data_IF_558415727798
#
_entry.id   IF_558415727798
#
_cell.length_a   1.000
_cell.length_b   1.000
_cell.length_c   1.000
_cell.angle_alpha   90.00
_cell.angle_beta   90.00
_cell.angle_gamma   90.00
#
_symmetry.space_group_name_H-M   'P 1'
#
loop_
_entity.id
_entity.type
_entity.pdbx_description
1 polymer ?
#
# COMPACT_ATOMS: atom_id res chain seq x y z
N UNK A 1 5.26 -1.53 -14.12
CA UNK A 1 3.52 -2.40 -14.08
C UNK A 1 2.98 -1.17 -13.78
N UNK A 2 1.71 -1.64 -14.17
CA UNK A 2 0.49 -0.52 -13.90
C UNK A 2 -0.47 -1.19 -13.07
N UNK A 3 -0.29 -0.82 -11.84
CA UNK A 3 -1.65 -1.05 -10.46
C UNK A 3 -2.82 -0.68 -10.98
N UNK A 4 -3.64 -1.26 -11.65
CA UNK A 4 -5.29 -0.10 -12.07
C UNK A 4 -5.92 -0.38 -10.79
N UNK A 5 -6.77 0.97 -10.39
CA UNK A 5 -7.77 1.08 -9.00
C UNK A 5 -8.78 0.01 -9.20
N UNK A 6 -9.30 -0.58 -9.70
CA UNK A 6 -10.00 -2.38 -9.94
C UNK A 6 -9.43 -3.34 -9.43
N UNK A 7 -8.50 -3.29 -9.61
CA UNK A 7 -6.92 -4.36 -8.83
C UNK A 7 -7.06 -4.20 -8.01
N UNK A 8 -6.93 -2.94 -7.28
CA UNK A 8 -6.77 -2.29 -5.91
C UNK A 8 -7.77 -2.62 -5.37
N UNK A 9 -8.95 -2.33 -5.40
CA UNK A 9 -10.12 -2.69 -5.21
C UNK A 9 -10.50 -4.33 -4.79
N UNK A 10 -10.31 -4.84 -5.51
CA UNK A 10 -10.34 -6.35 -5.71
C UNK A 10 -9.64 -6.90 -4.79
N UNK A 11 -8.30 -6.06 -4.65
CA UNK A 11 -7.77 -7.13 -3.28
C UNK A 11 -7.80 -5.90 -2.03
N UNK A 12 -8.01 -5.20 -1.68
CA UNK A 12 -8.77 -4.09 -0.98
C UNK A 12 -10.31 -4.27 -0.52
N UNK A 13 -11.52 -5.76 -0.66
CA UNK A 13 -12.87 -5.45 -1.09
C UNK A 13 -13.71 -4.14 -0.07
N UNK A 14 -13.13 -4.11 0.92
CA UNK A 14 -13.58 -3.01 2.42
C UNK A 14 -13.39 -2.11 1.86
N UNK A 15 -12.17 -1.97 1.67
CA UNK A 15 -12.05 -0.04 1.43
C UNK A 15 -12.76 0.63 0.20
N UNK A 16 -13.34 1.60 0.86
CA UNK A 16 -14.39 2.59 0.31
C UNK A 16 -13.40 3.87 -0.16
N UNK A 17 -12.26 3.94 -0.44
CA UNK A 17 -11.54 5.00 -0.60
C UNK A 17 -10.61 4.48 -1.73
N UNK A 18 -10.48 4.03 -2.61
CA UNK A 18 -9.78 2.96 -3.50
C UNK A 18 -8.80 4.27 -4.41
N UNK A 19 -10.18 5.05 -4.98
CA UNK A 19 -9.24 5.83 -5.98
C UNK A 19 -8.01 6.92 -4.84
N UNK A 20 -8.25 7.26 -4.00
CA UNK A 20 -6.98 7.90 -3.32
C UNK A 20 -6.17 6.94 -3.01
N UNK A 21 -6.47 5.95 -2.30
CA UNK A 21 -4.65 4.74 -2.46
C UNK A 21 -4.19 4.63 -3.79
N UNK A 22 -5.19 4.60 -4.74
CA UNK A 22 -4.83 3.88 -5.74
C UNK A 22 -3.40 5.15 -6.67
N UNK A 23 -4.12 6.15 -6.66
CA UNK A 23 -3.46 7.70 -7.21
C UNK A 23 -1.80 7.90 -5.76
N UNK A 24 -2.40 7.48 -4.50
CA UNK A 24 -1.04 7.88 -3.69
C UNK A 24 -0.21 6.54 -4.06
N UNK A 25 -0.87 5.34 -4.46
CA UNK A 25 0.42 3.81 -4.94
C UNK A 25 1.28 4.43 -6.04
N UNK A 26 0.70 5.01 -7.07
CA UNK A 26 1.08 5.40 -8.50
C UNK A 26 2.35 6.47 -8.23
N UNK A 27 1.87 7.25 -6.91
CA UNK A 27 2.95 8.10 -7.07
C UNK A 27 4.26 7.28 -6.09
N UNK A 28 4.11 6.44 -4.90
CA UNK A 28 4.96 6.29 -4.07
C UNK A 28 5.57 4.98 -4.61
N UNK A 29 4.89 3.87 -5.07
CA UNK A 29 5.52 2.60 -5.35
C UNK A 29 6.43 2.33 -6.01
N UNK A 30 6.86 3.35 -7.47
CA UNK A 30 8.02 3.56 -7.75
C UNK A 30 9.00 4.21 -7.34
N UNK A 31 9.12 4.90 -6.38
CA UNK A 31 10.07 5.50 -4.98
C UNK A 31 10.45 4.41 -4.38
N UNK A 32 10.04 3.39 -3.90
CA UNK A 32 10.19 2.19 -3.14
C UNK A 32 10.75 1.22 -3.84
N UNK A 33 10.52 0.80 -5.15
CA UNK A 33 10.61 -0.41 -5.64
C UNK A 33 9.63 -1.29 -6.00
N UNK A 34 8.51 -0.33 -5.82
CA UNK A 34 7.13 -1.93 -5.45
C UNK A 34 6.90 -1.92 -6.91
N UNK A 35 7.01 -2.31 -7.99
CA UNK A 35 6.87 -1.98 -9.22
C UNK A 35 6.99 -3.33 -9.88
N UNK A 36 6.96 -4.89 -9.59
CA UNK A 36 6.62 -5.90 -10.23
C UNK A 36 5.56 -6.68 -9.16
N UNK A 37 5.12 -7.61 -10.53
CA UNK A 37 3.27 -8.50 -10.05
C UNK A 37 3.88 -8.99 -8.38
N UNK A 38 4.90 -9.71 -7.63
CA UNK A 38 5.48 -10.26 -6.28
C UNK A 38 5.56 -8.87 -5.77
N UNK A 39 5.72 -7.72 -5.61
CA UNK A 39 6.50 -7.13 -4.95
C UNK A 39 4.95 -6.31 -4.43
N UNK A 40 4.07 -6.23 -5.19
CA UNK A 40 2.61 -5.40 -5.19
C UNK A 40 1.66 -6.32 -4.70
N UNK A 41 1.94 -7.43 -5.02
CA UNK A 41 0.79 -8.56 -4.14
C UNK A 41 1.96 -8.79 -2.82
N UNK A 42 2.77 -9.17 -2.49
CA UNK A 42 3.56 -8.81 -1.29
C UNK A 42 2.99 -7.54 -0.40
N UNK A 43 3.31 -6.66 -1.12
CA UNK A 43 3.12 -5.79 0.04
C UNK A 43 1.62 -5.35 0.07
N UNK A 44 0.54 -5.33 -0.86
CA UNK A 44 -0.46 -5.17 -0.40
C UNK A 44 -0.88 -6.30 0.27
N UNK A 45 -0.60 -7.72 0.28
CA UNK A 45 -1.34 -8.53 1.15
C UNK A 45 -0.99 -8.58 2.82
N UNK A 46 -0.15 -7.77 2.89
CA UNK A 46 0.53 -7.88 4.41
C UNK A 46 0.11 -6.73 4.64
N UNK A 47 -0.16 -5.63 4.17
CA UNK A 47 -0.32 -4.18 4.17
C UNK A 47 -1.83 -4.41 5.04
N UNK A 48 -2.58 -4.81 3.98
CA UNK A 48 -3.99 -5.18 3.73
C UNK A 48 -4.62 -6.01 5.50
N UNK A 49 -3.98 -6.85 5.85
CA UNK A 49 -3.64 -7.63 7.04
C UNK A 49 -3.52 -7.49 8.22
N UNK A 50 -2.12 -5.69 8.24
CA UNK A 50 -2.18 -5.00 9.53
C UNK A 50 -3.28 -4.07 9.68
N UNK A 51 -3.98 -3.62 8.31
CA UNK A 51 -4.97 -1.83 8.35
C UNK A 51 -6.18 -2.28 7.86
N UNK A 52 -6.64 -3.50 8.30
CA UNK A 52 -8.14 -3.92 7.77
C UNK A 52 -8.67 -3.58 6.38
N UNK A 53 -7.53 -3.54 5.44
CA UNK A 53 -7.76 -3.44 3.67
C UNK A 53 -7.56 -1.70 3.68
N UNK A 54 -6.77 -1.48 4.45
CA UNK A 54 -6.10 0.32 4.31
C UNK A 54 -7.09 0.98 5.02
N UNK A 55 -7.96 0.15 5.82
CA UNK A 55 -8.99 1.39 6.44
C UNK A 55 -8.76 1.43 8.02
N UNK A 56 -8.15 1.06 8.33
CA UNK A 56 -7.37 1.37 10.00
C UNK A 56 -5.91 1.97 9.90
N UNK A 57 -5.46 3.31 9.55
CA UNK A 57 -4.31 3.71 9.68
C UNK A 57 -4.01 4.31 11.26
N UNK A 58 -4.22 3.96 12.21
CA UNK A 58 -3.98 4.82 13.61
C UNK A 58 -4.67 3.35 14.56
N UNK A 59 -3.75 2.96 15.37
CA UNK A 59 -4.46 1.69 16.47
C UNK A 59 -5.48 2.66 17.13
N UNK A 60 -6.20 2.21 17.69
CA UNK A 60 -7.26 2.21 18.37
C UNK A 60 -7.17 1.70 20.35
N UNK A 61 -6.62 2.45 21.02
CA UNK A 61 -6.09 2.01 22.27
C UNK A 61 -7.43 2.58 23.72
N UNK A 62 -8.80 2.54 22.57
CA UNK A 62 -9.74 2.54 23.78
C UNK A 62 -10.36 1.17 24.56
N UNK A 63 -9.41 0.48 25.28
CA UNK A 63 -9.92 -0.97 26.27
C UNK A 63 -10.56 -0.54 27.53
N UNK A 64 -11.38 -1.28 27.94
CA UNK A 64 -11.78 -1.90 28.56
C UNK A 64 -11.02 -1.66 30.31
N UNK A 65 -11.11 -1.91 31.73
CA UNK A 65 -10.30 -2.36 32.31
C UNK A 65 -9.95 -3.80 32.30
N UNK A 66 -10.93 -4.91 31.87
CA UNK A 66 -10.51 -6.38 31.91
C UNK A 66 -10.06 -6.46 30.87
N UNK A 67 -10.40 -5.79 29.73
CA UNK A 67 -9.37 -5.67 28.40
C UNK A 67 -7.61 -5.82 28.50
N UNK A 68 -7.88 -4.39 29.14
CA UNK A 68 -6.47 -4.24 29.65
C UNK A 68 -5.27 -5.05 30.55
N UNK A 69 -5.80 -6.01 31.22
CA UNK A 69 -5.51 -7.40 31.88
C UNK A 69 -5.08 -8.64 31.42
N UNK A 70 -6.07 -8.60 29.56
CA UNK A 70 -5.94 -9.89 29.03
C UNK A 70 -5.04 -9.26 27.99
N UNK A 71 -5.49 -8.66 27.19
CA UNK A 71 -3.90 -7.69 26.32
C UNK A 71 -2.28 -7.26 26.60
N UNK A 72 -2.76 -5.97 27.53
CA UNK A 72 -1.00 -5.51 28.33
C UNK A 72 -0.72 -6.26 29.62
N UNK A 73 -1.54 -7.34 29.78
CA UNK A 73 -1.53 -8.02 31.05
C UNK A 73 -0.01 -7.56 31.61
N UNK A 74 1.15 -7.91 31.09
CA UNK A 74 2.78 -7.58 31.44
C UNK A 74 3.04 -6.11 31.93
N UNK A 75 1.70 -5.23 31.59
CA UNK A 75 2.11 -3.52 31.48
C UNK A 75 0.81 -3.36 33.07
N UNK A 76 -0.11 -4.42 33.33
CA UNK A 76 -0.81 -4.22 33.96
C UNK A 76 -0.96 -5.38 35.46
N UNK A 77 -1.47 -6.29 35.27
CA UNK A 77 -1.63 -7.19 36.16
C UNK A 77 -0.11 -7.89 36.91
N UNK A 78 0.70 -8.41 35.74
CA UNK A 78 2.17 -8.68 36.17
C UNK A 78 2.96 -7.56 36.84
N UNK A 79 2.32 -6.23 36.38
CA UNK A 79 3.13 -4.80 37.13
C UNK A 79 2.56 -4.54 38.31
N UNK A 80 1.66 -5.33 38.97
CA UNK A 80 0.54 -4.96 39.93
C UNK A 80 -0.05 -3.12 39.86
N UNK A 81 -0.50 -3.33 39.14
CA UNK A 81 -0.94 -1.67 38.53
C UNK A 81 -2.45 -2.18 38.08
N UNK A 82 -3.22 -1.49 39.06
CA UNK A 82 -4.76 -1.05 38.81
C UNK A 82 -5.18 -0.90 37.20
N UNK A 83 -5.92 -1.58 36.84
CA UNK A 83 -6.39 -1.27 35.37
C UNK A 83 -8.04 -0.36 35.25
N UNK A 84 -8.70 -0.55 36.56
CA UNK A 84 -9.40 0.68 36.42
C UNK A 84 -9.05 2.33 36.20
N UNK A 85 -8.15 2.60 36.91
CA UNK A 85 -7.40 4.38 36.99
C UNK A 85 -7.31 4.55 34.82
N UNK A 86 -6.80 3.29 34.29
CA UNK A 86 -6.98 3.44 32.95
C UNK A 86 -8.09 2.84 32.08
N UNK A 87 -9.11 2.65 32.45
CA UNK A 87 -10.34 1.84 32.01
C UNK A 87 -11.06 3.40 30.91
N UNK A 88 -11.13 3.02 29.58
CA UNK A 88 -11.17 3.86 28.22
C UNK A 88 -10.54 5.11 28.11
N UNK A 89 -8.75 5.11 28.44
CA UNK A 89 -8.21 6.42 29.00
C UNK A 89 -7.13 5.88 27.77
N UNK A 90 -7.42 6.11 26.07
CA UNK A 90 -6.16 5.90 25.49
C UNK A 90 -4.90 6.36 25.38
N UNK A 91 -5.07 8.20 25.62
CA UNK A 91 -3.94 8.43 26.10
C UNK A 91 -3.35 7.97 26.72
N UNK A 92 -3.43 7.58 28.70
CA UNK A 92 -2.86 7.17 29.57
C UNK A 92 -2.37 5.41 29.33
N UNK A 93 -3.50 4.67 28.43
CA UNK A 93 -3.01 3.46 28.13
C UNK A 93 -1.63 3.54 27.00
N UNK A 94 -1.21 4.24 26.34
CA UNK A 94 -0.66 4.57 25.18
C UNK A 94 0.98 4.92 26.23
N UNK A 95 0.70 5.73 27.10
CA UNK A 95 1.95 6.59 27.51
C UNK A 95 2.24 5.20 29.07
N UNK A 96 1.36 4.62 28.94
CA UNK A 96 2.16 3.32 30.13
C UNK A 96 2.40 2.30 29.12
N UNK A 97 2.04 1.78 28.43
CA UNK A 97 2.16 0.86 27.64
C UNK A 97 3.41 0.77 26.57
N UNK A 98 3.71 2.04 26.32
CA UNK A 98 4.93 2.22 25.60
C UNK A 98 6.18 3.11 26.11
N UNK A 99 5.84 3.24 27.90
CA UNK A 99 7.18 4.34 28.36
C UNK A 99 8.36 3.45 28.23
N UNK A 100 9.27 3.85 28.25
CA UNK A 100 10.51 3.18 28.47
C UNK A 100 10.96 2.19 27.13
N UNK A 101 10.33 2.59 26.19
CA UNK A 101 10.48 1.17 24.76
C UNK A 101 10.92 2.18 23.60
N UNK A 102 11.53 1.98 22.75
CA UNK A 102 12.01 2.46 21.40
C UNK A 102 12.53 3.62 21.62
N UNK A 103 13.16 4.58 21.87
CA UNK A 103 13.57 5.56 22.67
C UNK A 103 12.52 6.57 23.42
N UNK A 104 11.05 6.15 23.59
CA UNK A 104 10.11 6.97 24.14
C UNK A 104 10.64 7.07 25.79
N UNK A 105 10.56 8.40 26.15
CA UNK A 105 10.18 8.40 28.03
C UNK A 105 9.37 7.78 28.37
N UNK A 106 9.70 7.76 29.91
CA UNK A 106 8.25 7.53 30.65
C UNK A 106 7.46 7.60 30.47
N UNK A 107 6.25 7.22 31.15
CA UNK A 107 4.96 7.63 30.97
C UNK A 107 4.34 8.91 31.28
N UNK A 108 5.43 9.85 31.85
CA UNK A 108 4.71 10.89 32.15
C UNK A 108 4.75 11.91 30.92
N UNK A 109 6.08 11.43 29.99
CA UNK A 109 6.71 12.27 29.02
C UNK A 109 5.86 12.69 28.49
N UNK A 110 4.54 11.70 27.69
CA UNK A 110 3.64 11.89 26.61
C UNK A 110 3.78 11.12 25.33
N UNK A 111 5.14 10.83 25.18
CA UNK A 111 6.10 9.83 24.04
C UNK A 111 5.39 9.06 23.91
N UNK A 112 4.39 7.72 24.75
CA UNK A 112 3.63 6.80 24.42
C UNK A 112 2.43 7.37 23.36
N UNK A 113 1.61 8.23 24.09
CA UNK A 113 0.67 8.61 23.01
C UNK A 113 1.00 9.33 21.89
N UNK A 114 2.11 10.04 22.15
CA UNK A 114 2.75 10.82 21.08
C UNK A 114 2.78 9.89 19.70
N UNK A 115 3.93 9.07 20.02
CA UNK A 115 4.59 8.15 19.00
C UNK A 115 4.01 6.68 18.99
N UNK A 116 2.51 6.39 19.09
CA UNK A 116 1.63 5.34 19.14
C UNK A 116 1.59 4.62 17.15
N UNK A 117 1.08 3.85 17.62
CA UNK A 117 0.77 3.05 16.37
C UNK A 117 0.53 3.74 14.92
N UNK A 118 0.64 4.19 13.83
CA UNK A 118 0.48 4.72 12.77
C UNK A 118 0.47 4.03 11.52
N UNK A 119 -0.03 4.44 10.54
CA UNK A 119 0.31 3.84 8.95
C UNK A 119 0.08 2.45 9.20
N UNK A 120 -0.45 1.82 7.75
CA UNK A 120 -0.53 0.97 7.12
C UNK A 120 0.35 -0.19 7.75
N UNK A 121 1.13 -0.14 8.13
CA UNK A 121 2.38 -0.98 9.37
C UNK A 121 2.59 -0.69 10.47
N UNK A 122 1.73 0.13 11.04
CA UNK A 122 1.31 0.43 12.57
C UNK A 122 2.57 0.98 12.81
N UNK A 123 3.64 1.84 12.24
CA UNK A 123 4.73 2.45 12.60
C UNK A 123 4.96 3.05 14.01
N UNK A 124 5.54 2.23 14.94
CA UNK A 124 5.16 2.72 16.39
C UNK A 124 6.83 3.59 17.42
N UNK A 125 6.72 4.15 18.08
CA UNK A 125 7.72 4.63 19.31
C UNK A 125 8.64 5.53 18.76
N UNK A 126 9.60 6.33 19.15
CA UNK A 126 10.20 7.94 18.92
C UNK A 126 11.44 7.49 18.07
N UNK A 127 12.36 6.24 18.38
CA UNK A 127 13.10 5.71 17.45
C UNK A 127 12.26 5.48 15.61
N UNK A 128 11.82 4.89 15.98
CA UNK A 128 11.01 4.28 14.11
C UNK A 128 10.83 6.24 13.41
N UNK A 129 9.45 6.68 14.08
CA UNK A 129 9.29 8.17 13.97
C UNK A 129 10.66 8.59 13.50
N UNK A 130 11.68 9.04 14.00
CA UNK A 130 13.01 9.74 14.14
C UNK A 130 13.52 8.95 12.82
N UNK A 131 13.65 7.79 12.36
CA UNK A 131 14.27 7.14 11.36
C UNK A 131 13.63 7.51 10.10
N UNK A 132 11.88 6.99 9.84
CA UNK A 132 11.59 8.04 9.02
C UNK A 132 11.54 9.47 8.87
N UNK A 133 11.25 9.97 10.17
CA UNK A 133 11.53 11.09 9.75
C UNK A 133 12.64 11.88 8.70
N UNK A 134 13.80 11.18 9.28
CA UNK A 134 14.95 11.71 9.04
C UNK A 134 15.27 11.17 7.55
N UNK A 135 14.68 10.01 6.86
CA UNK A 135 15.08 9.41 5.86
C UNK A 135 14.03 9.95 4.58
N UNK A 136 12.80 11.04 5.47
CA UNK A 136 12.03 11.74 4.41
C UNK A 136 12.22 12.79 3.94
N UNK A 137 13.31 13.79 5.59
CA UNK A 137 13.56 14.66 5.38
C UNK A 137 12.17 15.42 5.97
N UNK A 138 10.87 15.50 6.94
CA UNK A 138 10.24 15.91 7.32
C UNK A 138 10.42 15.99 9.00
N UNK A 139 10.26 16.94 9.34
CA UNK A 139 10.83 17.19 10.95
C UNK A 139 10.02 16.35 12.06
N UNK A 140 10.40 15.96 13.11
CA UNK A 140 9.63 15.36 14.15
C UNK A 140 8.62 16.09 14.75
N UNK A 141 8.67 17.47 14.61
CA UNK A 141 7.07 18.17 15.29
C UNK A 141 6.25 17.90 14.19
N UNK A 142 6.65 17.69 12.91
CA UNK A 142 5.22 17.68 11.20
C UNK A 142 5.18 16.41 11.18
N UNK A 143 6.14 14.95 11.84
CA UNK A 143 5.78 13.63 11.23
C UNK A 143 5.03 13.19 12.01
N UNK A 144 4.50 13.40 12.59
CA UNK A 144 3.16 13.02 13.72
C UNK A 144 1.74 13.08 13.24
N UNK A 145 1.66 14.27 12.43
CA UNK A 145 0.59 14.97 11.85
C UNK A 145 0.43 13.81 10.02
N UNK A 146 1.81 13.97 9.88
CA UNK A 146 2.02 13.36 8.85
C UNK A 146 2.07 12.22 8.32
N UNK A 147 1.71 11.13 9.12
CA UNK A 147 1.82 9.68 9.76
C UNK A 147 -0.07 9.50 9.62
N UNK A 148 -0.30 10.61 10.39
CA UNK A 148 -1.92 10.54 10.14
C UNK A 148 -2.60 10.45 9.32
N UNK A 149 -1.95 10.83 7.58
CA UNK A 149 -2.55 10.95 6.62
C UNK A 149 -2.59 9.94 5.97
N UNK A 150 -3.62 9.70 4.45
CA UNK A 150 -3.48 8.36 3.78
C UNK A 150 -2.01 8.56 3.21
N UNK A 151 -1.72 9.87 2.98
CA UNK A 151 0.17 9.77 2.04
C UNK A 151 0.95 9.06 3.28
N UNK A 152 0.97 9.66 4.37
CA UNK A 152 1.90 9.34 5.52
C UNK A 152 1.93 7.93 5.78
N UNK A 153 0.53 7.09 5.87
CA UNK A 153 0.46 6.07 6.19
C UNK A 153 1.40 4.76 5.23
N UNK A 154 0.40 5.24 3.82
CA UNK A 154 1.10 4.58 2.74
C UNK A 154 2.51 4.83 3.04
N UNK A 155 3.43 5.80 2.41
CA UNK A 155 4.61 6.36 2.78
C UNK A 155 5.58 5.53 3.80
N UNK A 156 4.70 5.52 5.11
CA UNK A 156 5.87 5.00 6.17
C UNK A 156 5.45 3.67 5.74
N UNK A 157 4.73 2.59 5.58
CA UNK A 157 4.66 1.14 4.92
C UNK A 157 5.69 1.20 3.76
N UNK A 158 5.96 2.00 3.37
CA UNK A 158 6.80 2.02 1.65
C UNK A 158 7.66 1.60 2.20
N UNK A 159 8.22 2.80 3.13
CA UNK A 159 9.56 2.94 3.58
C UNK A 159 9.70 2.08 4.23
N UNK A 160 9.62 1.45 5.34
CA UNK A 160 9.12 0.13 6.25
C UNK A 160 9.71 -0.76 5.28
N UNK A 161 9.02 -1.42 3.89
CA UNK A 161 9.35 -2.39 3.26
C UNK A 161 10.49 -2.46 2.48
N UNK A 162 10.63 -1.04 1.84
CA UNK A 162 12.08 -0.81 0.84
C UNK A 162 13.35 -1.25 1.95
N UNK A 163 13.60 -0.45 3.36
CA UNK A 163 14.40 -0.19 4.25
C UNK A 163 14.57 -1.63 4.60
N UNK A 164 13.50 -2.94 5.01
CA UNK A 164 14.17 -3.97 5.37
C UNK A 164 13.66 -4.60 4.30
N UNK A 165 14.60 -4.83 3.35
CA UNK A 165 14.74 -5.73 1.86
C UNK A 165 13.58 -6.57 1.99
N UNK A 166 12.35 -5.93 1.60
CA UNK A 166 11.38 -6.96 1.48
C UNK A 166 10.97 -7.20 -0.14
N UNK A 167 11.28 -6.57 -0.69
CA UNK A 167 11.60 -6.33 -2.11
C UNK A 167 12.61 -7.53 -2.96
N UNK A 168 13.20 -7.91 -2.05
CA UNK A 168 14.33 -9.44 -2.67
C UNK A 168 13.53 -10.16 -1.78
N UNK A 169 13.09 -10.51 -0.57
CA UNK A 169 11.62 -11.67 -0.22
C UNK A 169 10.73 -11.52 -0.93
N UNK A 170 10.29 -10.71 -1.31
CA UNK A 170 8.70 -10.62 -2.40
C UNK A 170 9.35 -11.38 -3.80
N UNK A 171 10.04 -10.51 -4.42
CA UNK A 171 11.25 -11.47 -5.35
C UNK A 171 10.87 -13.23 -5.71
N UNK A 172 11.75 -13.56 -4.44
CA UNK A 172 11.33 -15.13 -3.90
C UNK A 172 9.95 -15.49 -4.03
N UNK A 173 9.46 -14.90 -3.61
CA UNK A 173 7.58 -15.40 -3.63
C UNK A 173 7.84 -15.28 -2.17
N UNK A 174 8.41 -15.52 -1.27
CA UNK A 174 8.33 -15.93 0.25
C UNK A 174 7.48 -14.88 1.06
N UNK A 175 6.17 -15.67 1.11
CA UNK A 175 5.14 -15.07 1.95
C UNK A 175 5.47 -14.76 3.26
N UNK A 176 6.31 -16.41 4.11
CA UNK A 176 6.58 -16.54 5.02
C UNK A 176 7.48 -15.46 5.72
N UNK A 177 8.81 -15.63 4.40
CA UNK A 177 9.66 -14.58 5.13
C UNK A 177 9.25 -12.87 5.18
N UNK A 178 8.17 -12.54 4.24
CA UNK A 178 7.75 -11.24 4.45
C UNK A 178 7.09 -11.08 6.04
N UNK A 179 6.11 -12.09 6.22
CA UNK A 179 5.16 -12.19 7.20
C UNK A 179 6.49 -12.29 8.55
N UNK A 180 7.56 -12.93 8.58
CA UNK A 180 8.39 -12.96 9.91
C UNK A 180 9.08 -11.49 9.89
N UNK A 181 9.50 -10.68 8.85
CA UNK A 181 10.08 -9.72 8.80
C UNK A 181 8.68 -8.61 9.07
N UNK A 182 7.74 -8.60 8.86
CA UNK A 182 6.88 -7.38 9.47
C UNK A 182 6.71 -7.59 10.72
N UNK A 183 6.35 -8.93 11.51
CA UNK A 183 5.80 -9.25 12.60
C UNK A 183 6.36 -9.95 13.42
N UNK A 184 7.78 -10.09 13.32
CA UNK A 184 8.74 -10.76 14.26
C UNK A 184 8.49 -12.06 14.31
N UNK A 185 7.25 -13.03 13.72
CA UNK A 185 6.69 -14.00 13.82
C UNK A 185 5.76 -14.65 12.51
N UNK A 186 4.96 -15.25 12.81
CA UNK A 186 4.15 -15.84 11.70
C UNK A 186 2.50 -15.84 12.16
N UNK A 187 2.36 -14.84 13.02
CA UNK A 187 0.80 -14.39 13.50
C UNK A 187 0.07 -13.98 12.06
N UNK A 188 -1.37 -14.38 11.80
CA UNK A 188 -1.84 -14.16 10.41
C UNK A 188 -1.47 -14.51 8.89
N UNK A 189 -0.74 -15.54 8.99
CA UNK A 189 0.46 -15.90 8.24
C UNK A 189 -0.40 -17.02 6.91
N UNK A 190 -1.68 -17.57 7.55
CA UNK A 190 -2.52 -18.24 6.62
C UNK A 190 -3.37 -16.91 5.88
N UNK A 191 -4.24 -16.27 6.63
CA UNK A 191 -4.69 -14.61 5.74
C UNK A 191 -3.70 -14.25 5.34
N UNK A 192 -2.16 -13.80 5.14
CA UNK A 192 -1.17 -13.26 4.52
C UNK A 192 -1.26 -13.99 3.15
N UNK A 193 -1.09 -15.17 3.10
CA UNK A 193 -0.79 -16.58 2.23
C UNK A 193 -2.02 -16.49 1.35
N UNK A 194 -3.45 -16.24 1.74
CA UNK A 194 -4.57 -15.97 0.75
C UNK A 194 -4.73 -14.98 -0.05
N UNK A 195 -4.40 -13.85 0.73
CA UNK A 195 -4.51 -11.99 0.22
C UNK A 195 -2.88 -12.27 -1.09
N UNK A 196 -2.23 -12.87 -0.22
CA UNK A 196 -0.74 -12.62 -1.75
C UNK A 196 -1.15 -13.58 -2.58
N UNK A 197 -1.89 -14.57 -2.57
CA UNK A 197 -2.59 -15.61 -3.96
C UNK A 197 -3.19 -14.99 -4.32
N UNK A 198 -4.43 -14.42 -3.76
CA UNK A 198 -5.39 -13.71 -4.48
C UNK A 198 -4.87 -12.77 -5.23
N UNK A 199 -4.07 -11.64 -4.75
CA UNK A 199 -3.57 -10.57 -5.47
C UNK A 199 -2.54 -11.27 -6.58
N UNK A 200 -1.75 -11.87 -6.33
CA UNK A 200 -1.15 -13.00 -7.94
C UNK A 200 -1.89 -13.13 -8.85
N UNK A 201 -3.03 -13.28 -8.35
CA UNK A 201 -4.01 -13.97 -9.66
C UNK A 201 -5.32 -13.04 -10.02
N UNK A 202 -5.11 -11.51 -8.91
CA UNK A 202 -5.62 -10.24 -9.45
C UNK A 202 -4.66 -9.16 -10.99
N UNK A 203 -3.89 -9.55 -10.12
CA UNK A 203 -2.45 -8.53 -10.79
C UNK A 203 -2.06 -9.82 -12.39
N UNK A 204 -2.24 -11.01 -12.30
CA UNK A 204 -1.56 -11.74 -13.58
C UNK A 204 -2.84 -12.11 -14.17
N UNK A 205 -4.62 -11.99 -13.75
CA UNK A 205 -5.00 -12.14 -14.39
C UNK A 205 -5.41 -11.59 -15.34
N UNK A 206 -4.71 -10.09 -15.23
CA UNK A 206 -5.11 -9.38 -16.59
C UNK A 206 -4.00 -9.35 -17.60
N UNK A 207 -3.34 -9.82 -16.94
CA UNK A 207 -2.17 -10.73 -18.02
C UNK A 207 -2.82 -11.39 -19.51
N UNK A 208 -3.37 -12.14 -18.64
CA UNK A 208 -3.88 -14.08 -19.49
C UNK A 208 -5.37 -13.16 -19.92
N UNK A 209 -6.30 -11.95 -18.93
CA UNK A 209 -7.38 -11.87 -19.69
C UNK A 209 -7.13 -10.97 -20.66
N UNK A 210 -6.24 -10.09 -20.86
CA UNK A 210 -5.94 -9.22 -22.08
C UNK A 210 -5.92 -10.11 -23.14
N UNK A 211 -7.08 -11.18 -23.45
CA UNK A 211 -7.35 -11.87 -24.65
C UNK A 211 -7.39 -10.55 -25.56
N UNK A 212 -5.98 -10.47 -26.21
CA UNK A 212 -6.17 -9.28 -27.81
C UNK A 212 -7.76 -9.99 -28.42
N UNK A 213 -8.51 -9.46 -28.18
CA UNK A 213 -9.99 -9.22 -28.80
C UNK A 213 -9.22 -8.97 -30.67
N UNK A 214 -9.45 -10.32 -31.07
CA UNK A 214 -9.19 -9.60 -32.45
C UNK A 214 -10.01 -9.04 -33.47
N UNK A 215 -10.71 -8.44 -33.03
CA UNK A 215 -12.18 -7.42 -33.10
C UNK A 215 -11.81 -6.09 -33.04
N UNK A 216 -10.99 -5.80 -31.53
CA UNK A 216 -11.25 -5.05 -30.86
C UNK A 216 -10.20 -3.72 -31.97
N UNK A 217 -11.28 -2.33 -32.48
CA UNK A 217 -10.82 -1.37 -33.01
C UNK A 217 -11.07 -0.32 -32.03
N UNK A 218 -10.10 0.11 -32.03
CA UNK A 218 -10.25 1.83 -31.13
C UNK A 218 -9.44 2.67 -32.14
N UNK A 219 -10.25 4.06 -32.30
CA UNK A 219 -10.02 5.16 -33.12
C UNK A 219 -10.86 6.29 -32.69
N UNK A 220 -10.67 7.47 -33.20
CA UNK A 220 -11.25 8.73 -32.49
C UNK A 220 -12.59 8.10 -32.37
N UNK A 221 -13.18 8.68 -30.99
CA UNK A 221 -14.14 8.70 -30.48
C UNK A 221 -14.68 7.36 -29.69
N UNK A 222 -13.60 6.13 -29.58
CA UNK A 222 -13.43 5.46 -28.73
C UNK A 222 -13.61 6.17 -27.38
N UNK A 223 -14.17 5.24 -25.88
CA UNK A 223 -13.84 5.78 -24.60
C UNK A 223 -13.76 4.46 -23.59
N UNK A 224 -13.16 4.80 -22.93
CA UNK A 224 -13.04 3.19 -21.50
C UNK A 224 -11.56 2.99 -21.59
N UNK A 225 -11.67 2.19 -20.37
CA UNK A 225 -10.05 1.69 -19.84
C UNK A 225 -9.46 1.23 -20.88
N UNK A 226 -10.11 0.34 -21.46
CA UNK A 226 -9.03 -0.06 -23.13
C UNK A 226 -7.88 1.27 -23.76
N UNK A 227 -8.67 2.76 -23.60
CA UNK A 227 -8.38 3.62 -24.11
C UNK A 227 -7.31 4.08 -23.37
N UNK A 228 -8.00 4.34 -21.56
CA UNK A 228 -7.10 4.90 -20.75
C UNK A 228 -5.36 4.08 -20.69
N UNK A 229 -5.46 2.59 -21.30
CA UNK A 229 -4.32 1.60 -21.22
C UNK A 229 -3.69 1.88 -22.15
N UNK A 230 -4.00 2.75 -23.23
CA UNK A 230 -3.25 2.91 -24.68
C UNK A 230 -2.76 4.02 -24.43
N UNK A 231 -2.93 4.89 -23.73
CA UNK A 231 -3.06 6.65 -23.33
C UNK A 231 -1.31 6.49 -22.18
N UNK A 232 -1.61 5.19 -21.22
CA UNK A 232 -0.57 5.34 -20.36
C UNK A 232 0.37 4.43 -21.39
N UNK A 233 0.34 3.68 -21.84
CA UNK A 233 1.65 2.91 -23.06
C UNK A 233 2.14 3.79 -23.83
N UNK A 234 1.56 4.64 -24.28
CA UNK A 234 2.03 5.94 -25.09
C UNK A 234 2.39 7.07 -24.21
N UNK A 235 2.43 7.05 -23.52
CA UNK A 235 3.21 8.21 -22.58
C UNK A 235 2.11 9.23 -22.38
N UNK A 236 0.56 9.27 -22.23
CA UNK A 236 -0.40 10.07 -22.59
C UNK A 236 -1.27 10.40 -21.04
N UNK A 237 -1.73 11.37 -21.47
CA UNK A 237 -2.95 11.55 -20.30
C UNK A 237 -4.22 10.79 -20.53
N UNK A 238 -4.58 10.04 -19.38
CA UNK A 238 -4.94 9.00 -19.33
C UNK A 238 -6.50 9.37 -19.00
N UNK A 239 -7.28 10.42 -19.85
CA UNK A 239 -8.62 10.67 -19.83
C UNK A 239 -9.41 9.92 -20.26
N UNK A 240 -9.33 8.61 -20.64
CA UNK A 240 -9.92 7.72 -21.48
C UNK A 240 -10.87 7.95 -22.63
N UNK A 241 -10.43 8.98 -23.62
CA UNK A 241 -11.17 9.28 -24.44
C UNK A 241 -10.04 9.62 -25.63
N UNK A 242 -10.23 8.55 -26.92
CA UNK A 242 -9.28 8.54 -27.48
C UNK A 242 -9.59 9.99 -28.97
N UNK A 243 -8.88 10.57 -28.71
CA UNK A 243 -9.01 11.72 -29.01
C UNK A 243 -8.13 12.10 -30.31
N UNK A 244 -7.93 13.31 -30.68
CA UNK A 244 -7.32 13.80 -31.83
C UNK A 244 -5.29 13.65 -31.43
N UNK A 245 -5.07 13.34 -30.10
CA UNK A 245 -3.82 13.55 -29.45
C UNK A 245 -3.52 12.55 -29.48
N UNK A 246 -4.15 11.10 -29.19
CA UNK A 246 -4.04 9.87 -28.98
C UNK A 246 -3.99 9.30 -30.27
N UNK A 247 -4.49 9.98 -30.93
CA UNK A 247 -4.62 8.91 -32.56
C UNK A 247 -3.45 9.52 -33.33
N UNK A 248 -2.27 10.69 -32.85
CA UNK A 248 -1.57 11.07 -33.29
C UNK A 248 -0.23 10.70 -32.66
N UNK A 249 -0.24 10.15 -30.89
CA UNK A 249 0.59 9.36 -30.61
C UNK A 249 0.45 7.94 -31.25
N UNK A 250 -0.75 7.57 -31.32
CA UNK A 250 -0.62 6.29 -32.26
C UNK A 250 -0.24 6.10 -33.70
N UNK A 251 -0.15 6.62 -34.68
CA UNK A 251 0.47 7.45 -36.00
C UNK A 251 2.22 6.66 -35.35
N UNK A 252 2.16 7.69 -34.52
CA UNK A 252 3.86 8.06 -34.56
C UNK A 252 4.44 6.94 -33.96
N UNK A 253 4.05 6.18 -33.00
CA UNK A 253 4.28 4.41 -32.04
C UNK A 253 4.29 3.44 -33.57
N UNK A 254 3.39 3.20 -34.35
CA UNK A 254 3.07 2.76 -35.74
C UNK A 254 4.40 2.98 -36.98
N UNK A 255 4.36 3.90 -36.68
CA UNK A 255 6.05 4.74 -37.87
C UNK A 255 7.08 4.26 -37.36
N UNK A 256 7.32 4.10 -35.78
CA UNK A 256 8.38 3.48 -35.34
C UNK A 256 8.59 1.92 -35.65
N UNK A 257 7.29 1.63 -35.51
CA UNK A 257 7.29 -0.07 -35.38
C UNK A 257 7.49 -0.59 -36.71
N UNK A 258 7.21 0.24 -37.62
CA UNK A 258 6.98 -0.28 -39.42
C UNK A 258 5.43 -0.90 -39.45
N UNK A 259 4.59 -0.70 -38.43
CA UNK A 259 3.37 -0.96 -38.92
C UNK A 259 2.50 0.09 -39.98
N UNK A 260 0.93 -0.33 -40.27
CA UNK A 260 0.56 0.50 -41.18
C UNK A 260 0.13 1.95 -39.91
N UNK A 261 0.32 2.79 -40.59
CA UNK A 261 -0.15 3.81 -40.17
C UNK A 261 -1.19 4.59 -40.38
N UNK A 262 -2.73 3.79 -39.67
CA UNK A 262 -3.66 4.72 -40.05
C UNK A 262 -4.26 5.16 -38.61
N UNK A 263 -3.53 5.49 -38.16
CA UNK A 263 -4.25 6.02 -36.47
C UNK A 263 -5.18 5.07 -35.76
N UNK A 264 -5.15 4.18 -36.08
CA UNK A 264 -5.93 2.98 -35.47
C UNK A 264 -5.42 1.80 -34.29
N UNK A 265 -6.26 1.28 -33.29
CA UNK A 265 -5.04 -0.12 -32.90
C UNK A 265 -6.13 -0.89 -32.81
N UNK A 266 -5.85 -1.07 -34.02
CA UNK A 266 -6.47 -2.40 -34.44
C UNK A 266 -5.45 -3.82 -33.74
N UNK A 267 -6.15 -5.05 -34.37
CA UNK A 267 -5.23 -6.18 -33.71
C UNK A 267 -3.49 -5.81 -33.52
N UNK A 268 -2.83 -6.08 -34.79
CA UNK A 268 -1.46 -5.68 -34.59
C UNK A 268 -0.98 -4.51 -33.84
N UNK A 269 -1.82 -3.64 -34.17
CA UNK A 269 -1.02 -2.14 -32.87
C UNK A 269 -1.37 -3.08 -31.56
N UNK A 270 -2.09 -3.08 -30.98
CA UNK A 270 -2.49 -3.48 -29.85
C UNK A 270 -1.29 -4.66 -29.22
N UNK A 271 -1.10 -5.51 -30.50
CA UNK A 271 -0.08 -6.35 -29.59
C UNK A 271 1.52 -5.62 -29.72
N UNK A 272 1.50 -5.35 -30.77
CA UNK A 272 2.72 -4.30 -30.60
C UNK A 272 3.08 -3.29 -29.37
N UNK A 273 1.60 -2.82 -28.98
CA UNK A 273 1.88 -1.92 -27.19
C UNK A 273 2.13 -2.47 -26.53
N UNK A 274 1.14 -3.56 -26.66
CA UNK A 274 1.79 -4.66 -25.19
C UNK A 274 2.71 -5.58 -24.96
N UNK A 275 3.90 -5.83 -25.96
CA UNK A 275 4.85 -6.57 -26.19
C UNK A 275 6.09 -5.46 -25.76
#
# INVERSE_FOLDING_TARGET
MHLSADQLQQMLPTNRNIVQWHELAHELFPRYQIDTVERIAGFVANTAHESLDWTIIEENLNYSAAALNRVFGKYFRHAGVDPRGYHRQPERIANRVYANRMDNGNESSGDGWRYRGRGLIQLTGKYNYKRFSDYIGIEMDRIVNYLSTPVGALDSACWFWYTNGLNEIADRQDIRGMTRRINGGLNGLDDRKRRYRDALDILDGDNENFQIDNNLVLRIGSRGETVRMIQSRLNLVEDGVFGPVTQSAVMNFQIQLKLKVDGIVGPNTLRALMA
#
